data_IF_751885766567
#
_entry.id   IF_751885766567
#
_cell.length_a   1.000
_cell.length_b   1.000
_cell.length_c   1.000
_cell.angle_alpha   90.00
_cell.angle_beta   90.00
_cell.angle_gamma   90.00
#
_symmetry.space_group_name_H-M   'P 1'
#
loop_
_entity.id
_entity.type
_entity.pdbx_description
1 polymer ?
#
# COMPACT_ATOMS: atom_id res chain seq x y z
N UNK A 1 -9.05 -1.54 -49.69
CA UNK A 1 -8.61 -1.87 -48.32
C UNK A 1 -8.85 -1.82 -47.02
N UNK A 2 -10.47 -2.06 -46.57
CA UNK A 2 -11.31 -2.63 -46.03
C UNK A 2 -10.51 -3.90 -45.56
N UNK A 3 -10.20 -5.18 -46.74
CA UNK A 3 -10.22 -6.23 -47.59
C UNK A 3 -9.08 -6.76 -46.57
N UNK A 4 -8.04 -6.11 -45.76
CA UNK A 4 -6.47 -6.68 -45.07
C UNK A 4 -6.67 -6.12 -44.38
N UNK A 5 -7.74 -5.12 -43.78
CA UNK A 5 -7.63 -4.75 -42.33
C UNK A 5 -7.13 -6.22 -41.31
N UNK A 6 -6.80 -6.03 -40.48
CA UNK A 6 -6.14 -7.57 -39.55
C UNK A 6 -5.83 -8.56 -40.09
N UNK A 7 -5.24 -8.64 -41.34
CA UNK A 7 -4.38 -9.79 -41.73
C UNK A 7 -3.12 -9.56 -42.56
N UNK A 8 -2.56 -10.91 -42.58
CA UNK A 8 -1.33 -10.37 -42.83
C UNK A 8 -1.03 -10.45 -44.55
N UNK A 9 -0.49 -9.15 -44.79
CA UNK A 9 -0.53 -8.68 -45.93
C UNK A 9 1.14 -8.70 -46.75
N UNK A 10 1.51 -10.06 -45.99
CA UNK A 10 3.24 -10.07 -46.53
C UNK A 10 3.18 -10.00 -47.88
N UNK A 11 2.44 -11.45 -48.42
CA UNK A 11 2.09 -11.56 -50.02
C UNK A 11 1.77 -10.26 -50.74
N UNK A 12 1.04 -9.06 -50.15
CA UNK A 12 0.81 -8.43 -51.12
C UNK A 12 2.18 -7.52 -51.42
N UNK A 13 3.49 -7.53 -50.76
CA UNK A 13 4.57 -6.76 -51.20
C UNK A 13 5.71 -7.65 -51.63
N UNK A 14 6.12 -8.14 -53.05
CA UNK A 14 6.93 -8.83 -53.24
C UNK A 14 8.07 -7.96 -53.30
N UNK A 15 9.23 -8.75 -52.68
CA UNK A 15 10.61 -7.99 -52.41
C UNK A 15 12.21 -8.65 -53.70
N UNK A 16 12.59 -7.39 -53.80
CA UNK A 16 13.72 -7.74 -54.21
C UNK A 16 15.02 -8.17 -53.28
N UNK A 17 15.34 -9.81 -53.72
CA UNK A 17 15.97 -10.14 -52.63
C UNK A 17 17.61 -9.53 -52.66
N UNK A 18 18.37 -8.80 -53.61
CA UNK A 18 19.51 -8.17 -53.66
C UNK A 18 19.53 -6.94 -53.20
N UNK A 19 18.59 -5.99 -53.14
CA UNK A 19 18.32 -4.82 -52.48
C UNK A 19 17.73 -5.32 -51.01
N UNK A 20 17.95 -6.42 -50.37
CA UNK A 20 17.77 -6.75 -49.00
C UNK A 20 18.93 -7.54 -48.28
N UNK A 21 19.37 -8.40 -49.21
CA UNK A 21 20.85 -9.11 -48.96
C UNK A 21 21.85 -8.92 -49.54
N UNK A 22 23.25 -8.99 -48.99
CA UNK A 22 24.84 -8.36 -49.63
C UNK A 22 24.56 -9.62 -49.86
N UNK A 23 24.74 -10.71 -49.43
CA UNK A 23 25.00 -12.48 -49.97
C UNK A 23 26.32 -12.53 -48.82
N UNK A 24 26.84 -13.76 -49.36
CA UNK A 24 27.93 -14.39 -48.65
C UNK A 24 28.85 -14.46 -49.30
N UNK A 25 29.19 -14.14 -50.43
CA UNK A 25 30.27 -14.40 -51.37
C UNK A 25 30.41 -13.28 -52.16
N UNK A 26 32.05 -13.08 -53.23
CA UNK A 26 32.22 -12.12 -53.24
C UNK A 26 31.35 -11.49 -54.71
N UNK A 27 30.58 -12.44 -54.87
CA UNK A 27 29.46 -12.57 -56.26
C UNK A 27 28.13 -11.50 -55.43
N UNK A 28 28.27 -11.37 -54.80
CA UNK A 28 26.72 -10.85 -53.98
C UNK A 28 25.61 -11.73 -54.08
N UNK A 29 24.63 -10.79 -54.35
CA UNK A 29 23.21 -12.12 -55.19
C UNK A 29 22.83 -11.16 -55.91
N UNK A 30 22.49 -12.30 -57.07
CA UNK A 30 21.90 -11.60 -57.99
C UNK A 30 20.52 -10.51 -57.86
N UNK A 31 20.65 -9.37 -59.27
CA UNK A 31 19.29 -8.88 -59.42
C UNK A 31 18.49 -10.19 -60.07
N UNK A 32 18.55 -10.79 -60.81
CA UNK A 32 17.65 -11.62 -61.17
C UNK A 32 17.02 -12.68 -60.11
N UNK A 33 17.50 -12.72 -59.21
CA UNK A 33 17.15 -13.52 -57.75
C UNK A 33 15.88 -13.30 -57.72
N UNK A 34 14.58 -14.01 -57.78
CA UNK A 34 13.38 -13.96 -57.08
C UNK A 34 13.36 -14.71 -56.14
N UNK A 35 12.80 -14.52 -54.76
CA UNK A 35 12.47 -15.55 -53.65
C UNK A 35 11.02 -15.08 -53.64
N UNK A 36 9.91 -15.79 -54.01
CA UNK A 36 9.10 -16.14 -52.92
C UNK A 36 9.06 -17.04 -51.75
N UNK A 37 8.81 -16.13 -50.35
CA UNK A 37 8.62 -16.93 -49.15
C UNK A 37 7.08 -17.40 -48.82
N UNK A 38 6.48 -17.47 -49.92
CA UNK A 38 5.05 -17.78 -49.15
C UNK A 38 4.70 -19.54 -49.35
N UNK A 39 4.59 -20.19 -48.69
CA UNK A 39 4.19 -21.70 -48.58
C UNK A 39 2.82 -21.78 -49.21
N UNK A 40 2.00 -20.66 -49.98
CA UNK A 40 0.78 -20.27 -50.90
C UNK A 40 1.24 -19.58 -52.32
N UNK A 41 1.49 -20.60 -52.97
CA UNK A 41 1.90 -20.43 -54.83
C UNK A 41 1.47 -19.39 -55.30
N UNK A 42 0.68 -18.33 -54.27
CA UNK A 42 0.49 -17.50 -55.04
C UNK A 42 0.56 -16.07 -54.17
N UNK A 43 1.04 -15.01 -54.57
CA UNK A 43 0.97 -13.62 -54.71
C UNK A 43 -0.39 -13.24 -54.20
N UNK A 44 -0.44 -12.03 -53.73
CA UNK A 44 -1.98 -11.28 -53.94
C UNK A 44 -2.50 -11.68 -54.85
N UNK A 45 -3.41 -11.15 -55.75
CA UNK A 45 -3.79 -10.52 -57.32
C UNK A 45 -3.45 -9.03 -57.35
N UNK A 46 -3.37 -8.41 -56.22
CA UNK A 46 -3.07 -6.58 -56.28
C UNK A 46 -1.55 -6.46 -55.77
N UNK A 47 -0.59 -7.66 -55.81
CA UNK A 47 0.56 -7.41 -55.54
C UNK A 47 1.87 -6.76 -56.69
N UNK A 48 1.01 -6.73 -58.00
CA UNK A 48 0.99 -6.08 -59.37
C UNK A 48 1.31 -4.82 -59.29
N UNK A 49 0.58 -4.11 -58.56
CA UNK A 49 0.58 -2.50 -58.08
C UNK A 49 2.09 -2.63 -56.82
N UNK A 50 2.61 -3.37 -56.85
CA UNK A 50 4.01 -3.30 -55.70
C UNK A 50 5.10 -4.16 -56.38
N UNK A 51 5.08 -5.02 -57.09
CA UNK A 51 6.08 -5.87 -57.66
C UNK A 51 6.86 -5.06 -58.69
N UNK A 52 8.52 -4.59 -58.12
CA UNK A 52 8.90 -3.63 -58.85
C UNK A 52 10.25 -4.35 -58.97
N UNK A 53 10.26 -5.37 -59.04
CA UNK A 53 10.80 -6.49 -59.15
C UNK A 53 11.60 -6.54 -60.23
N UNK A 54 13.18 -7.07 -60.28
CA UNK A 54 14.22 -7.08 -61.64
C UNK A 54 13.62 -7.14 -63.44
N UNK A 55 13.34 -8.64 -62.96
CA UNK A 55 12.18 -8.48 -64.13
C UNK A 55 11.04 -7.94 -64.56
N UNK A 56 10.83 -7.32 -64.51
CA UNK A 56 9.26 -6.26 -64.58
C UNK A 56 9.96 -5.04 -65.29
N UNK A 57 9.49 -4.18 -65.96
CA UNK A 57 9.46 -3.09 -66.94
C UNK A 57 10.26 -1.99 -65.94
N UNK A 58 9.38 -1.58 -64.66
CA UNK A 58 9.67 -0.83 -63.75
C UNK A 58 10.41 -1.22 -62.76
N UNK A 59 11.31 -1.77 -62.25
CA UNK A 59 12.51 -2.24 -62.08
C UNK A 59 12.73 -0.64 -60.82
N UNK A 60 12.51 -1.35 -59.85
CA UNK A 60 12.64 -0.58 -58.48
C UNK A 60 13.22 -1.18 -57.42
N UNK A 61 14.48 -1.20 -57.24
CA UNK A 61 14.98 -2.11 -56.20
C UNK A 61 14.46 -2.22 -54.93
N UNK A 62 14.88 -1.01 -54.18
CA UNK A 62 14.62 -0.16 -53.02
C UNK A 62 13.33 -0.07 -52.50
N UNK A 63 12.54 0.34 -53.47
CA UNK A 63 10.93 0.93 -53.36
C UNK A 63 10.45 -0.38 -52.01
N UNK A 64 10.49 -1.19 -51.90
CA UNK A 64 9.64 -2.41 -50.73
C UNK A 64 10.65 -1.77 -49.43
N UNK A 65 11.97 -1.87 -49.17
CA UNK A 65 12.55 -1.24 -48.04
C UNK A 65 11.91 0.38 -47.76
N UNK A 66 12.49 1.28 -48.74
CA UNK A 66 11.76 2.82 -48.09
C UNK A 66 10.69 2.71 -48.17
N UNK A 67 9.29 1.89 -48.79
CA UNK A 67 8.17 1.57 -48.15
C UNK A 67 7.94 1.48 -46.66
N UNK A 68 8.53 0.52 -46.86
CA UNK A 68 8.66 -0.66 -45.34
C UNK A 68 9.48 0.46 -44.10
N UNK A 69 10.56 1.45 -44.42
CA UNK A 69 10.77 2.73 -43.62
C UNK A 69 9.47 3.70 -43.04
N UNK A 70 9.02 4.03 -44.30
CA UNK A 70 7.84 4.84 -44.42
C UNK A 70 6.78 4.46 -43.55
N UNK A 71 6.23 3.19 -43.33
CA UNK A 71 5.19 2.57 -43.02
C UNK A 71 5.31 2.35 -41.44
N UNK A 72 6.58 2.00 -41.49
CA UNK A 72 7.08 1.84 -39.54
C UNK A 72 7.46 2.94 -38.77
N UNK A 73 7.86 3.65 -39.35
CA UNK A 73 7.84 5.50 -39.01
C UNK A 73 6.56 5.90 -38.51
N UNK A 74 5.79 5.60 -39.21
CA UNK A 74 4.54 6.94 -39.64
C UNK A 74 3.11 5.84 -39.32
N UNK A 75 3.40 4.71 -39.09
CA UNK A 75 2.18 3.43 -38.56
C UNK A 75 2.31 2.51 -37.53
N UNK A 76 3.08 2.30 -37.34
CA UNK A 76 3.98 1.23 -36.31
C UNK A 76 3.34 0.81 -34.79
N UNK A 77 2.03 0.26 -35.05
CA UNK A 77 1.60 0.06 -33.53
C UNK A 77 2.30 -0.73 -32.56
N UNK A 78 2.66 -2.11 -33.04
CA UNK A 78 3.52 -2.78 -32.40
C UNK A 78 4.29 -3.43 -33.24
N UNK A 79 5.16 -4.63 -32.40
CA UNK A 79 5.13 -6.01 -32.94
C UNK A 79 4.62 -7.35 -32.31
N UNK A 80 4.89 -8.19 -33.01
CA UNK A 80 4.17 -9.30 -32.60
C UNK A 80 5.16 -10.50 -31.89
N UNK A 81 4.72 -10.29 -30.52
CA UNK A 81 5.70 -11.32 -29.51
C UNK A 81 5.57 -13.24 -29.89
N UNK A 82 6.44 -13.60 -29.55
CA UNK A 82 6.41 -15.01 -29.25
C UNK A 82 7.26 -15.75 -27.78
N UNK A 83 6.13 -16.69 -27.59
CA UNK A 83 6.69 -17.16 -26.65
C UNK A 83 8.04 -18.30 -27.02
N UNK A 84 8.82 -18.39 -26.06
CA UNK A 84 9.63 -19.54 -26.37
C UNK A 84 9.32 -20.92 -26.28
N UNK A 85 8.29 -21.08 -25.44
CA UNK A 85 7.59 -22.34 -25.76
C UNK A 85 6.58 -22.48 -26.99
N UNK A 86 6.08 -21.33 -27.61
CA UNK A 86 5.59 -21.49 -29.46
C UNK A 86 6.55 -21.55 -30.14
N UNK A 87 7.71 -21.04 -29.88
CA UNK A 87 8.80 -21.04 -31.26
C UNK A 87 9.20 -22.32 -30.89
N UNK A 88 9.23 -23.24 -29.68
CA UNK A 88 9.73 -24.30 -29.49
C UNK A 88 8.43 -25.28 -30.21
N UNK A 89 8.01 -25.19 -30.03
CA UNK A 89 6.23 -25.69 -30.77
C UNK A 89 6.30 -25.81 -32.26
N UNK A 90 6.56 -24.87 -32.95
CA UNK A 90 6.52 -24.44 -34.14
C UNK A 90 7.75 -25.17 -34.62
N UNK A 91 8.84 -25.39 -33.94
CA UNK A 91 10.34 -26.09 -34.80
C UNK A 91 9.66 -26.71 -35.08
N UNK A 92 9.03 -28.02 -34.52
CA UNK A 92 8.53 -29.16 -35.50
C UNK A 92 7.58 -29.06 -37.05
N UNK A 93 7.66 -27.95 -37.28
CA UNK A 93 7.31 -28.05 -38.80
C UNK A 93 8.13 -26.95 -39.61
N UNK A 94 8.80 -26.42 -38.42
CA UNK A 94 9.52 -24.84 -39.32
C UNK A 94 10.48 -25.11 -38.77
N UNK A 95 11.66 -24.11 -39.56
CA UNK A 95 13.05 -23.74 -38.89
C UNK A 95 12.98 -22.22 -38.43
N UNK A 96 12.22 -22.76 -37.45
CA UNK A 96 12.21 -21.20 -37.03
C UNK A 96 12.86 -21.20 -35.47
N UNK A 97 14.00 -19.95 -35.42
CA UNK A 97 14.88 -19.98 -34.20
C UNK A 97 14.75 -18.18 -33.68
N UNK A 98 15.07 -18.49 -32.39
CA UNK A 98 15.55 -16.81 -31.71
C UNK A 98 17.18 -16.42 -32.16
N UNK A 99 17.40 -15.42 -32.08
CA UNK A 99 18.59 -14.45 -32.70
C UNK A 99 18.39 -13.26 -32.11
N UNK A 100 19.09 -12.44 -31.11
CA UNK A 100 19.23 -11.10 -30.55
C UNK A 100 17.69 -11.03 -30.06
N UNK A 101 16.71 -12.19 -29.51
CA UNK A 101 15.52 -11.40 -28.60
C UNK A 101 14.99 -11.59 -29.91
N UNK A 102 15.09 -11.52 -31.30
CA UNK A 102 14.08 -11.41 -32.53
C UNK A 102 13.97 -13.26 -32.84
N UNK A 103 12.99 -13.37 -33.18
CA UNK A 103 11.92 -14.48 -33.76
C UNK A 103 12.05 -14.14 -35.72
N UNK A 104 13.30 -15.49 -36.13
CA UNK A 104 13.53 -15.86 -37.16
C UNK A 104 12.45 -16.79 -37.62
N UNK A 105 12.15 -16.72 -38.76
CA UNK A 105 11.52 -18.19 -39.82
C UNK A 105 12.11 -18.28 -41.12
N UNK A 106 12.89 -19.27 -41.07
CA UNK A 106 13.85 -19.96 -42.48
C UNK A 106 13.09 -21.08 -43.51
N UNK A 107 12.30 -21.54 -42.78
CA UNK A 107 11.61 -22.41 -43.76
C UNK A 107 10.82 -22.09 -45.09
N UNK A 108 10.77 -20.42 -45.24
CA UNK A 108 10.36 -20.11 -46.52
C UNK A 108 11.78 -20.89 -47.91
N UNK A 109 12.84 -20.09 -47.20
CA UNK A 109 14.22 -20.76 -47.74
C UNK A 109 14.52 -22.05 -47.96
N UNK A 110 14.43 -22.75 -47.30
CA UNK A 110 14.68 -24.27 -46.93
C UNK A 110 13.87 -24.87 -47.79
N UNK A 111 12.07 -24.27 -47.89
CA UNK A 111 10.95 -25.00 -49.29
C UNK A 111 11.45 -24.77 -50.27
N UNK A 112 12.52 -23.81 -50.98
CA UNK A 112 12.93 -23.77 -52.03
C UNK A 112 12.31 -22.67 -53.43
N UNK A 113 11.68 -21.93 -52.93
CA UNK A 113 11.11 -20.89 -53.62
C UNK A 113 12.09 -20.06 -54.43
N UNK A 114 13.39 -20.08 -55.28
CA UNK A 114 14.18 -19.09 -55.53
C UNK A 114 14.50 -20.19 -56.91
N UNK A 115 14.49 -18.79 -58.08
CA UNK A 115 14.38 -19.39 -59.12
C UNK A 115 15.30 -17.59 -59.79
N UNK A 116 16.02 -17.63 -61.08
CA UNK A 116 16.45 -16.22 -61.74
C UNK A 116 15.44 -16.39 -62.88
N UNK A 117 15.33 -14.53 -63.06
CA UNK A 117 14.04 -14.78 -63.87
C UNK A 117 14.84 -13.25 -64.05
N UNK A 118 14.96 -13.19 -65.56
CA UNK A 118 15.32 -11.50 -66.23
C UNK A 118 14.06 -11.26 -67.02
N UNK A 119 14.07 -9.95 -67.26
CA UNK A 119 13.15 -8.81 -67.79
C UNK A 119 12.22 -9.62 -68.84
N UNK A 120 11.27 -9.77 -69.02
CA UNK A 120 9.49 -10.77 -69.67
C UNK A 120 9.84 -11.77 -69.13
N UNK A 121 10.04 -12.05 -68.07
CA UNK A 121 9.99 -12.94 -67.35
C UNK A 121 10.86 -14.36 -68.26
N UNK A 122 11.80 -14.05 -68.70
CA UNK A 122 12.31 -14.95 -69.24
C UNK A 122 13.73 -15.79 -68.09
N UNK A 123 13.55 -17.21 -67.95
CA UNK A 123 14.35 -17.89 -67.45
C UNK A 123 15.83 -17.88 -67.63
N UNK A 124 16.24 -17.68 -66.64
CA UNK A 124 17.79 -17.60 -66.68
C UNK A 124 18.44 -18.52 -65.97
N UNK A 125 19.68 -18.56 -66.25
CA UNK A 125 20.93 -19.69 -65.77
C UNK A 125 22.44 -19.29 -65.32
N UNK A 126 23.05 -19.68 -64.57
CA UNK A 126 24.36 -19.32 -64.26
C UNK A 126 24.67 -18.43 -62.84
N UNK A 127 23.99 -18.30 -62.12
CA UNK A 127 24.24 -17.56 -60.97
C UNK A 127 23.95 -18.10 -60.28
N UNK A 128 24.46 -18.13 -58.50
CA UNK A 128 23.79 -19.00 -57.41
C UNK A 128 22.87 -18.44 -57.50
N UNK A 129 21.56 -19.59 -56.94
CA UNK A 129 20.66 -19.20 -56.17
C UNK A 129 20.54 -18.77 -54.61
N UNK A 130 21.41 -19.33 -54.08
CA UNK A 130 21.63 -19.21 -52.85
C UNK A 130 22.28 -18.02 -52.42
N UNK A 131 21.64 -17.23 -51.52
CA UNK A 131 22.39 -16.30 -50.88
C UNK A 131 22.03 -15.87 -49.52
N UNK A 132 21.97 -17.41 -48.47
CA UNK A 132 21.70 -17.33 -47.07
C UNK A 132 23.15 -18.50 -46.87
N UNK A 133 24.35 -17.48 -45.58
CA UNK A 133 25.49 -18.40 -45.66
C UNK A 133 25.47 -20.68 -45.16
N UNK A 134 25.61 -21.23 -45.55
CA UNK A 134 25.07 -22.62 -45.42
C UNK A 134 25.09 -23.10 -44.19
N UNK A 135 26.33 -22.71 -43.17
CA UNK A 135 26.37 -22.88 -41.59
C UNK A 135 25.49 -21.82 -40.81
N UNK A 136 24.64 -20.88 -41.40
CA UNK A 136 23.61 -20.56 -40.73
C UNK A 136 22.19 -21.41 -41.54
N UNK A 137 22.17 -21.72 -42.28
CA UNK A 137 20.74 -22.64 -42.93
C UNK A 137 21.02 -23.57 -42.10
N UNK A 138 22.31 -24.40 -41.88
CA UNK A 138 22.60 -25.69 -40.94
C UNK A 138 21.99 -25.51 -39.50
N UNK A 139 22.38 -24.16 -38.58
CA UNK A 139 22.13 -23.42 -37.82
C UNK A 139 20.68 -23.77 -37.67
N UNK A 140 19.93 -23.33 -38.41
CA UNK A 140 18.26 -23.27 -38.06
C UNK A 140 17.93 -24.44 -38.51
N UNK A 141 18.36 -25.55 -39.00
CA UNK A 141 18.02 -27.10 -39.10
C UNK A 141 18.26 -27.48 -38.03
N UNK A 142 19.33 -27.41 -37.54
CA UNK A 142 19.62 -28.48 -36.35
C UNK A 142 19.41 -27.33 -34.82
N UNK A 143 19.09 -26.29 -34.69
CA UNK A 143 18.89 -25.60 -33.52
C UNK A 143 17.65 -25.26 -33.25
N UNK A 144 16.50 -25.67 -34.20
CA UNK A 144 15.19 -25.24 -34.66
C UNK A 144 14.39 -24.68 -33.28
N UNK A 145 13.74 -24.04 -32.70
CA UNK A 145 13.32 -23.51 -31.25
C UNK A 145 13.55 -22.67 -30.73
N UNK A 146 14.70 -22.98 -30.41
CA UNK A 146 15.72 -22.15 -29.66
C UNK A 146 16.38 -21.32 -30.05
N UNK A 147 17.17 -20.81 -28.94
CA UNK A 147 17.92 -19.14 -28.92
C UNK A 147 19.14 -19.77 -29.62
N UNK A 148 19.77 -19.38 -30.80
CA UNK A 148 21.16 -19.85 -31.72
C UNK A 148 21.69 -18.19 -31.28
N UNK A 149 21.85 -17.73 -30.70
CA UNK A 149 22.29 -16.28 -30.57
C UNK A 149 23.97 -16.59 -30.47
N UNK A 150 24.13 -17.19 -29.27
CA UNK A 150 25.58 -17.57 -28.93
C UNK A 150 26.73 -18.43 -29.64
N UNK A 151 25.57 -19.65 -30.70
CA UNK A 151 25.94 -20.29 -31.50
C UNK A 151 26.22 -19.74 -32.74
N UNK A 152 25.55 -18.79 -33.28
CA UNK A 152 25.36 -17.80 -34.16
C UNK A 152 26.81 -16.77 -34.35
N UNK A 153 26.72 -16.20 -33.08
CA UNK A 153 28.25 -15.55 -32.94
C UNK A 153 29.46 -16.25 -32.86
N UNK A 154 29.50 -17.57 -32.79
CA UNK A 154 30.66 -18.36 -33.00
C UNK A 154 30.91 -19.60 -33.75
N UNK A 155 30.16 -19.33 -34.89
CA UNK A 155 30.40 -19.92 -36.12
C UNK A 155 31.51 -19.75 -37.20
N UNK A 156 32.27 -18.60 -36.62
CA UNK A 156 33.88 -18.84 -36.96
C UNK A 156 33.61 -17.94 -38.68
N UNK A 157 32.36 -17.24 -38.78
CA UNK A 157 32.33 -16.41 -40.12
C UNK A 157 33.31 -14.97 -40.14
N UNK A 158 33.72 -14.21 -41.01
CA UNK A 158 33.55 -13.57 -41.53
C UNK A 158 32.48 -12.24 -40.55
N UNK A 159 33.37 -11.37 -39.54
CA UNK A 159 32.70 -10.28 -39.13
C UNK A 159 31.47 -9.64 -40.24
N UNK A 160 31.82 -9.57 -41.35
CA UNK A 160 31.48 -8.62 -42.37
C UNK A 160 30.01 -9.29 -43.10
N UNK A 161 30.88 -10.55 -42.93
CA UNK A 161 29.45 -11.69 -43.82
C UNK A 161 28.50 -11.48 -42.71
N UNK A 162 29.15 -11.89 -41.49
CA UNK A 162 28.00 -12.00 -40.42
C UNK A 162 26.86 -11.22 -40.45
N UNK A 163 27.44 -10.12 -40.56
CA UNK A 163 26.33 -8.38 -40.38
C UNK A 163 25.54 -8.73 -41.42
N UNK A 164 26.18 -9.11 -42.56
CA UNK A 164 25.25 -9.13 -43.99
C UNK A 164 24.52 -9.82 -43.90
N UNK A 165 24.54 -11.33 -43.31
CA UNK A 165 23.87 -12.42 -43.37
C UNK A 165 22.73 -11.84 -41.91
N UNK A 166 22.89 -11.61 -41.24
CA UNK A 166 22.32 -10.99 -39.73
C UNK A 166 20.97 -9.79 -40.40
N UNK A 167 21.34 -9.03 -41.64
CA UNK A 167 20.74 -7.95 -42.27
C UNK A 167 19.56 -8.86 -42.59
N UNK A 168 19.82 -9.59 -43.44
CA UNK A 168 19.17 -10.38 -44.94
C UNK A 168 18.35 -11.56 -43.59
N UNK A 169 18.65 -11.67 -42.97
CA UNK A 169 17.47 -12.25 -41.62
C UNK A 169 16.52 -11.41 -41.13
N UNK A 170 17.24 -10.12 -40.99
CA UNK A 170 16.16 -9.08 -40.50
C UNK A 170 14.89 -8.64 -41.86
N UNK A 171 15.44 -8.71 -42.93
CA UNK A 171 14.59 -8.06 -43.92
C UNK A 171 13.55 -9.23 -44.79
N UNK A 172 14.35 -10.30 -44.38
CA UNK A 172 13.38 -11.67 -45.33
C UNK A 172 12.50 -12.17 -44.25
N UNK A 173 13.08 -12.79 -43.13
CA UNK A 173 12.90 -13.53 -42.18
C UNK A 173 12.53 -13.65 -40.99
N UNK A 174 12.33 -12.25 -41.16
CA UNK A 174 11.61 -11.65 -39.43
C UNK A 174 10.58 -11.70 -39.32
N UNK A 175 9.60 -11.96 -38.12
CA UNK A 175 8.78 -12.84 -37.63
C UNK A 175 8.40 -12.14 -36.63
N UNK A 176 8.96 -11.63 -35.44
CA UNK A 176 8.43 -11.25 -34.28
C UNK A 176 9.34 -10.99 -33.38
N UNK A 177 9.34 -10.25 -31.91
CA UNK A 177 10.46 -10.33 -30.66
C UNK A 177 9.59 -11.93 -29.48
N UNK A 178 11.23 -11.85 -28.99
CA UNK A 178 10.92 -12.82 -27.74
C UNK A 178 9.80 -12.12 -26.63
N UNK A 179 8.88 -12.76 -26.09
CA UNK A 179 8.12 -12.81 -25.46
C UNK A 179 8.16 -12.97 -24.23
N UNK A 180 8.69 -11.99 -22.95
CA UNK A 180 9.51 -12.22 -21.73
C UNK A 180 8.18 -12.23 -20.88
N UNK A 181 6.96 -11.87 -20.69
CA UNK A 181 5.84 -11.90 -19.78
C UNK A 181 5.88 -12.88 -18.81
N UNK A 182 6.24 -14.31 -19.53
CA UNK A 182 6.53 -15.31 -18.44
C UNK A 182 7.87 -15.57 -17.77
N UNK A 183 8.82 -14.77 -18.19
CA UNK A 183 10.05 -14.88 -17.17
C UNK A 183 10.35 -14.70 -16.27
N UNK A 184 11.11 -15.35 -15.66
CA UNK A 184 11.19 -15.44 -14.03
C UNK A 184 11.06 -14.15 -12.97
N UNK A 185 11.66 -13.39 -13.97
CA UNK A 185 12.40 -11.73 -13.19
C UNK A 185 10.47 -11.20 -13.24
N UNK A 186 9.98 -11.21 -14.64
CA UNK A 186 8.65 -10.63 -14.06
C UNK A 186 7.66 -11.97 -13.50
N UNK A 187 7.45 -12.67 -13.42
CA UNK A 187 6.59 -13.65 -12.30
C UNK A 187 7.21 -13.83 -10.63
N UNK A 188 8.75 -12.83 -10.15
CA UNK A 188 8.66 -12.73 -9.20
C UNK A 188 8.09 -11.73 -8.96
N UNK A 189 8.46 -10.64 -9.54
CA UNK A 189 7.06 -9.03 -9.39
C UNK A 189 5.81 -9.75 -9.17
N UNK A 190 5.75 -10.52 -9.82
CA UNK A 190 4.20 -10.65 -9.75
C UNK A 190 3.63 -11.43 -7.97
N UNK A 191 4.44 -12.47 -8.05
CA UNK A 191 4.39 -13.05 -6.96
C UNK A 191 4.65 -12.94 -5.54
N UNK A 192 5.48 -11.83 -5.54
CA UNK A 192 5.60 -11.24 -4.33
C UNK A 192 4.75 -10.13 -3.98
N UNK A 193 4.21 -9.82 -4.71
CA UNK A 193 3.04 -8.59 -4.39
C UNK A 193 1.69 -9.25 -4.35
N UNK A 194 1.32 -10.24 -4.57
CA UNK A 194 0.43 -10.79 -4.39
C UNK A 194 0.45 -11.65 -2.73
N UNK A 195 1.88 -12.23 -2.38
CA UNK A 195 2.15 -12.59 -1.33
C UNK A 195 1.79 -11.61 -0.18
N UNK A 196 2.54 -10.42 -0.57
CA UNK A 196 2.33 -9.36 1.05
C UNK A 196 0.95 -8.89 1.10
N UNK A 197 -0.43 -9.04 -0.08
CA UNK A 197 -1.60 -8.65 -0.13
C UNK A 197 -2.15 -9.50 1.03
N UNK A 198 -1.93 -10.85 0.71
CA UNK A 198 -2.15 -11.81 1.23
C UNK A 198 -2.14 -12.14 2.42
N UNK A 199 -0.95 -11.35 2.98
CA UNK A 199 -0.08 -11.53 4.22
C UNK A 199 -1.39 -10.47 5.03
N UNK A 200 -1.92 -9.20 4.03
CA UNK A 200 -2.20 -7.96 4.81
C UNK A 200 -3.09 -8.51 5.20
N UNK A 201 -3.67 -9.48 3.95
CA UNK A 201 -5.60 -9.55 4.28
C UNK A 201 -5.26 -10.61 5.54
N UNK A 202 -4.56 -11.68 5.91
CA UNK A 202 -4.99 -12.37 6.62
C UNK A 202 -4.48 -12.09 7.86
N UNK A 203 -3.82 -11.02 8.42
CA UNK A 203 -3.36 -9.82 9.30
C UNK A 203 -5.03 -9.47 9.80
N UNK A 204 -5.54 -8.71 9.13
CA UNK A 204 -6.88 -7.98 8.71
C UNK A 204 -7.82 -8.75 9.35
N UNK A 205 -8.23 -10.15 8.98
CA UNK A 205 -8.51 -11.26 9.10
C UNK A 205 -8.51 -11.73 10.70
N UNK A 206 -7.62 -12.14 11.10
CA UNK A 206 -7.25 -12.35 12.52
C UNK A 206 -7.62 -11.43 13.28
N UNK A 207 -7.55 -9.87 12.95
CA UNK A 207 -7.38 -9.24 14.18
C UNK A 207 -8.98 -9.18 13.95
N UNK A 208 -10.00 -9.35 12.96
CA UNK A 208 -11.05 -8.96 13.13
C UNK A 208 -12.04 -10.38 14.33
N UNK A 209 -11.36 -11.35 13.24
CA UNK A 209 -11.54 -12.55 14.27
C UNK A 209 -11.63 -12.32 15.83
N UNK A 210 -10.26 -11.96 16.41
CA UNK A 210 -10.03 -11.67 18.12
C UNK A 210 -11.06 -10.73 18.38
N UNK A 211 -11.42 -9.46 17.51
CA UNK A 211 -12.19 -8.48 17.92
C UNK A 211 -13.82 -8.88 17.96
N UNK A 212 -13.91 -10.28 17.47
CA UNK A 212 -15.36 -10.54 17.56
C UNK A 212 -15.90 -11.11 19.88
N UNK A 213 -14.76 -11.02 20.40
CA UNK A 213 -15.03 -10.84 21.85
C UNK A 213 -15.99 -12.24 22.00
N UNK A 214 -16.10 -13.21 21.13
CA UNK A 214 -16.97 -14.61 21.14
C UNK A 214 -17.06 -15.20 22.98
N UNK A 215 -15.96 -14.37 23.37
CA UNK A 215 -16.02 -15.12 25.04
C UNK A 215 -16.59 -14.49 25.64
N UNK A 216 -17.24 -15.74 26.89
CA UNK A 216 -18.28 -15.26 28.01
C UNK A 216 -17.74 -14.37 28.25
N UNK A 217 -18.64 -12.99 28.62
CA UNK A 217 -18.21 -12.03 30.22
C UNK A 217 -17.94 -12.29 31.08
N UNK A 218 -16.77 -12.35 31.47
CA UNK A 218 -15.81 -12.83 33.08
C UNK A 218 -16.91 -11.87 33.83
N UNK A 219 -17.66 -12.31 34.84
CA UNK A 219 -18.10 -11.22 35.70
C UNK A 219 -16.59 -10.72 36.61
N UNK A 220 -16.62 -9.68 36.80
CA UNK A 220 -15.36 -8.91 37.79
C UNK A 220 -15.62 -9.72 38.91
N UNK A 221 -14.83 -10.42 39.99
CA UNK A 221 -14.78 -10.73 41.16
C UNK A 221 -15.11 -9.42 42.28
N UNK A 222 -16.24 -10.14 42.62
CA UNK A 222 -16.09 -9.33 44.34
C UNK A 222 -15.25 -9.30 45.08
N UNK A 223 -14.86 -7.58 45.06
CA UNK A 223 -13.56 -7.84 45.73
C UNK A 223 -13.71 -7.50 47.58
N UNK A 224 -13.46 -7.37 48.32
CA UNK A 224 -13.95 -7.27 49.58
C UNK A 224 -12.35 -6.42 50.26
N UNK A 225 -12.56 -5.21 49.36
CA UNK A 225 -11.48 -4.02 49.13
C UNK A 225 -12.65 -2.79 50.05
N UNK A 226 -11.87 -1.81 50.51
CA UNK A 226 -12.19 -0.42 50.98
C UNK A 226 -11.97 0.52 49.52
N UNK A 227 -12.99 0.82 48.75
CA UNK A 227 -12.74 1.94 47.68
C UNK A 227 -13.60 3.05 48.44
N UNK A 228 -12.06 4.54 47.82
CA UNK A 228 -12.92 5.99 47.79
C UNK A 228 -13.18 6.13 46.48
N UNK A 229 -14.21 6.60 46.75
CA UNK A 229 -14.53 7.11 45.08
C UNK A 229 -14.74 8.99 44.97
N UNK A 230 -13.05 9.65 44.59
CA UNK A 230 -12.55 10.63 44.39
C UNK A 230 -13.55 11.61 43.26
N UNK A 231 -14.00 12.58 43.71
CA UNK A 231 -15.07 13.34 43.14
C UNK A 231 -14.93 14.59 43.15
N UNK A 232 -13.77 15.39 41.93
CA UNK A 232 -13.10 17.19 42.10
C UNK A 232 -14.55 17.70 41.28
N UNK A 233 -15.12 18.49 42.17
CA UNK A 233 -16.02 19.29 41.79
C UNK A 233 -15.15 20.59 40.87
N UNK A 234 -15.66 21.51 39.90
CA UNK A 234 -15.18 22.71 39.59
C UNK A 234 -16.16 23.77 39.30
N UNK A 235 -16.98 23.61 38.30
CA UNK A 235 -18.02 24.66 37.59
C UNK A 235 -19.21 23.55 37.49
N UNK A 236 -19.29 22.31 37.46
CA UNK A 236 -20.74 21.40 37.35
C UNK A 236 -21.89 22.17 37.98
N UNK A 237 -23.18 21.91 36.80
CA UNK A 237 -24.45 22.22 37.40
C UNK A 237 -24.58 21.51 38.78
N UNK A 238 -25.78 22.00 39.00
CA UNK A 238 -26.70 20.98 40.55
C UNK A 238 -27.16 19.14 39.77
N UNK A 239 -27.62 19.35 38.90
CA UNK A 239 -28.20 18.22 38.19
C UNK A 239 -26.94 17.14 37.53
N UNK A 240 -26.17 17.51 37.34
CA UNK A 240 -24.79 17.09 37.12
C UNK A 240 -23.88 16.39 38.44
N UNK A 241 -24.03 17.42 39.24
CA UNK A 241 -23.91 17.12 40.79
C UNK A 241 -24.43 15.88 41.41
N UNK A 242 -25.78 16.46 41.36
CA UNK A 242 -26.27 15.02 42.01
C UNK A 242 -26.54 14.07 41.33
N UNK A 243 -27.05 13.79 40.21
CA UNK A 243 -26.76 13.03 40.10
C UNK A 243 -25.46 11.63 39.48
N UNK A 244 -23.89 12.65 39.54
CA UNK A 244 -23.16 12.09 39.56
C UNK A 244 -22.60 11.59 41.35
N UNK A 245 -23.49 12.14 41.84
CA UNK A 245 -23.17 11.57 43.84
C UNK A 245 -24.37 10.61 44.14
N UNK A 246 -25.38 10.37 43.42
CA UNK A 246 -26.43 9.13 43.31
C UNK A 246 -25.89 8.00 42.90
N UNK A 247 -25.12 8.16 41.65
CA UNK A 247 -24.51 6.79 40.48
C UNK A 247 -23.67 6.35 41.79
N UNK A 248 -22.90 7.26 41.66
CA UNK A 248 -22.06 6.51 42.68
C UNK A 248 -21.85 5.76 44.67
N UNK A 249 -23.06 6.71 44.96
CA UNK A 249 -23.61 5.85 45.90
C UNK A 249 -24.52 4.34 45.58
N UNK A 250 -25.08 4.36 44.55
CA UNK A 250 -25.42 3.21 43.94
C UNK A 250 -24.88 2.40 43.71
N UNK A 251 -23.37 2.20 43.46
CA UNK A 251 -21.96 1.68 43.04
C UNK A 251 -22.65 0.46 43.65
N UNK A 252 -22.32 -1.26 43.29
CA UNK A 252 -22.30 -2.71 44.31
C UNK A 252 -21.40 -2.44 44.91
N UNK A 253 -20.65 -1.51 45.16
CA UNK A 253 -19.47 -1.67 46.40
C UNK A 253 -20.88 -1.39 48.23
N UNK A 254 -20.13 -2.14 48.95
CA UNK A 254 -20.66 -2.33 50.37
C UNK A 254 -19.98 -0.75 50.86
N UNK A 255 -21.85 -0.20 50.85
CA UNK A 255 -21.67 0.80 51.61
C UNK A 255 -20.86 1.23 52.70
N UNK A 256 -20.35 0.10 53.49
CA UNK A 256 -19.80 0.19 54.90
C UNK A 256 -18.41 0.21 54.25
N UNK A 257 -17.41 -0.08 53.25
CA UNK A 257 -16.68 -0.26 52.43
C UNK A 257 -15.99 0.99 51.20
N UNK A 258 -17.19 1.97 51.24
CA UNK A 258 -17.65 2.60 49.95
C UNK A 258 -16.92 4.75 50.82
N UNK A 259 -16.17 5.43 50.38
CA UNK A 259 -16.20 6.69 50.89
C UNK A 259 -16.34 7.49 49.69
N UNK A 260 -17.24 8.66 49.68
CA UNK A 260 -17.14 9.73 48.76
C UNK A 260 -16.14 10.37 48.84
N UNK A 261 -15.65 10.81 48.62
CA UNK A 261 -14.14 11.79 48.51
C UNK A 261 -13.91 13.28 47.95
N UNK A 262 -15.14 14.09 48.44
CA UNK A 262 -15.53 15.13 47.19
C UNK A 262 -14.50 16.33 47.53
N UNK A 263 -14.02 16.89 46.65
CA UNK A 263 -12.83 17.84 46.38
C UNK A 263 -13.85 19.41 45.35
N UNK A 264 -14.00 20.38 46.38
CA UNK A 264 -14.52 21.68 45.35
C UNK A 264 -13.20 22.12 45.13
N UNK A 265 -13.04 22.92 43.78
CA UNK A 265 -11.68 23.85 43.53
C UNK A 265 -11.80 25.28 43.67
N UNK A 266 -12.29 25.44 44.41
CA UNK A 266 -11.91 26.83 45.16
C UNK A 266 -13.84 27.37 45.13
N UNK A 267 -13.93 28.77 45.85
CA UNK A 267 -15.29 29.12 45.66
C UNK A 267 -16.00 29.65 44.05
N UNK A 268 -15.79 28.86 43.31
CA UNK A 268 -16.40 29.24 41.83
C UNK A 268 -18.13 29.31 41.34
N UNK A 269 -18.51 30.24 40.90
CA UNK A 269 -19.43 30.20 40.15
C UNK A 269 -19.63 29.60 38.88
N UNK A 270 -20.05 28.39 38.21
CA UNK A 270 -20.07 28.12 37.11
C UNK A 270 -20.62 28.51 36.12
N UNK A 271 -20.31 28.83 34.74
CA UNK A 271 -21.53 29.35 34.00
C UNK A 271 -22.47 28.80 33.77
N UNK A 272 -23.60 29.97 34.27
CA UNK A 272 -25.33 29.09 34.18
C UNK A 272 -25.68 28.83 35.86
N UNK A 273 -24.89 29.16 36.80
CA UNK A 273 -24.88 28.71 38.10
C UNK A 273 -25.27 30.00 38.74
N UNK A 274 -26.07 29.77 40.29
CA UNK A 274 -26.35 30.89 40.76
C UNK A 274 -25.67 30.93 42.16
N UNK A 275 -25.14 30.05 42.28
CA UNK A 275 -24.07 29.88 43.80
C UNK A 275 -22.90 28.92 43.46
N UNK A 276 -21.70 29.35 44.23
CA UNK A 276 -20.66 28.80 44.45
C UNK A 276 -20.71 27.22 44.01
N UNK A 277 -19.93 26.84 43.47
CA UNK A 277 -19.70 25.05 43.41
C UNK A 277 -20.18 24.18 44.71
N UNK A 278 -19.19 24.87 45.99
CA UNK A 278 -18.86 24.26 46.82
C UNK A 278 -20.69 24.17 47.81
N UNK A 279 -21.22 25.18 47.72
CA UNK A 279 -22.60 25.68 47.89
C UNK A 279 -23.79 24.56 47.67
N UNK A 280 -23.22 24.47 46.70
CA UNK A 280 -24.36 23.14 45.63
C UNK A 280 -23.90 22.04 46.33
N UNK A 281 -23.17 21.47 46.46
CA UNK A 281 -22.41 20.57 46.81
C UNK A 281 -22.70 19.97 48.33
N UNK A 282 -22.42 21.37 49.15
CA UNK A 282 -23.38 20.71 50.68
C UNK A 282 -24.41 20.68 50.79
N UNK A 283 -25.55 21.63 49.89
CA UNK A 283 -26.62 21.89 49.69
C UNK A 283 -26.96 20.30 48.97
N UNK A 284 -27.07 19.73 48.01
CA UNK A 284 -27.07 18.28 47.76
C UNK A 284 -26.84 17.28 48.37
N UNK A 285 -25.74 17.49 49.59
CA UNK A 285 -25.22 16.42 50.88
C UNK A 285 -26.19 16.71 52.05
N UNK A 286 -27.35 18.19 52.19
CA UNK A 286 -27.94 17.99 53.66
C UNK A 286 -26.96 18.67 54.35
N UNK A 287 -26.22 19.27 54.42
CA UNK A 287 -25.24 19.73 55.33
C UNK A 287 -26.06 20.81 55.82
N UNK A 288 -25.62 21.62 57.12
CA UNK A 288 -26.15 22.27 57.83
C UNK A 288 -25.95 23.66 57.23
N UNK A 289 -26.34 24.97 57.01
CA UNK A 289 -26.05 25.95 56.51
C UNK A 289 -25.36 26.84 57.32
N UNK A 290 -25.36 27.03 58.82
CA UNK A 290 -25.10 27.41 60.07
C UNK A 290 -23.72 26.63 60.30
N UNK A 291 -23.25 25.71 59.39
CA UNK A 291 -21.88 24.76 59.91
C UNK A 291 -20.59 25.21 59.48
N UNK A 292 -19.71 26.23 59.84
CA UNK A 292 -18.76 27.17 59.06
C UNK A 292 -17.57 26.47 59.40
N UNK A 293 -17.20 24.97 59.10
CA UNK A 293 -15.83 24.96 59.68
C UNK A 293 -14.83 26.17 59.70
N UNK A 294 -13.82 25.84 60.17
CA UNK A 294 -12.15 26.89 60.38
C UNK A 294 -11.31 26.58 59.05
N UNK A 295 -11.12 27.45 58.15
CA UNK A 295 -10.39 27.05 57.14
C UNK A 295 -8.59 26.61 57.57
N UNK A 296 -8.29 25.25 56.93
CA UNK A 296 -6.99 24.81 57.48
C UNK A 296 -6.00 24.89 56.40
N UNK A 297 -5.05 25.34 56.84
CA UNK A 297 -3.88 25.29 55.34
C UNK A 297 -3.17 23.95 55.69
N UNK A 298 -2.92 24.33 53.83
CA UNK A 298 -1.93 23.26 53.50
C UNK A 298 -1.63 23.60 51.98
N UNK A 299 -0.41 22.81 51.55
CA UNK A 299 0.25 22.82 50.49
C UNK A 299 -0.41 22.53 48.94
N UNK A 300 -0.04 23.99 48.06
CA UNK A 300 -1.24 23.80 46.76
C UNK A 300 -0.17 23.73 45.36
N UNK A 301 -0.14 23.10 44.58
CA UNK A 301 0.71 23.45 43.42
C UNK A 301 0.78 24.35 42.78
N UNK A 302 0.35 25.67 42.96
CA UNK A 302 0.20 26.95 42.61
C UNK A 302 1.49 27.61 42.74
N UNK A 303 2.05 28.51 41.92
CA UNK A 303 3.12 28.93 42.07
C UNK A 303 3.24 30.78 43.02
N UNK A 304 4.58 30.83 43.35
CA UNK A 304 4.55 31.66 44.14
C UNK A 304 3.82 31.71 45.56
N UNK A 305 3.04 32.90 45.77
CA UNK A 305 1.54 33.07 47.18
C UNK A 305 1.00 32.08 47.60
N UNK A 306 0.86 31.47 45.79
CA UNK A 306 -0.27 30.79 45.50
C UNK A 306 -0.47 29.32 45.96
N UNK A 307 1.24 28.78 46.57
CA UNK A 307 1.28 27.43 47.01
C UNK A 307 1.10 27.61 48.61
N UNK A 308 0.26 28.34 49.18
CA UNK A 308 -0.28 28.07 50.66
C UNK A 308 -1.78 28.29 50.23
N UNK A 309 -2.46 27.35 50.20
CA UNK A 309 -3.68 27.06 49.91
C UNK A 309 -4.59 26.91 51.77
N UNK A 310 -6.10 27.33 51.72
CA UNK A 310 -6.49 26.84 52.96
C UNK A 310 -7.81 26.25 52.11
N UNK A 311 -8.46 25.01 53.29
CA UNK A 311 -9.42 24.64 53.06
C UNK A 311 -9.99 24.18 54.27
N UNK A 312 -11.46 24.19 53.96
CA UNK A 312 -12.98 23.90 54.71
C UNK A 312 -13.24 21.92 54.78
N UNK A 313 -13.14 21.22 55.62
CA UNK A 313 -13.54 19.77 55.60
C UNK A 313 -14.70 19.94 56.37
N UNK A 314 -15.69 19.33 55.48
CA UNK A 314 -16.96 18.75 56.09
C UNK A 314 -17.68 16.96 56.04
N UNK A 315 -17.83 16.77 56.52
CA UNK A 315 -17.78 14.65 56.22
C UNK A 315 -19.25 14.66 57.12
N UNK A 316 -20.22 13.40 57.04
CA UNK A 316 -21.59 12.97 57.23
C UNK A 316 -21.55 11.66 56.21
N UNK A 317 -22.93 11.66 56.22
CA UNK A 317 -23.44 10.43 55.69
C UNK A 317 -24.37 10.38 54.68
N UNK A 318 -24.83 9.75 53.18
CA UNK A 318 -25.13 10.54 52.06
C UNK A 318 -26.37 9.13 52.33
N UNK A 319 -27.41 9.60 52.15
CA UNK A 319 -28.47 8.26 52.11
C UNK A 319 -29.34 8.97 50.65
N UNK A 320 -29.21 7.75 49.51
CA UNK A 320 -29.86 7.57 48.28
C UNK A 320 -30.38 6.54 48.26
N UNK A 321 -31.16 6.16 47.65
CA UNK A 321 -32.36 4.58 47.18
C UNK A 321 -32.11 4.00 47.92
N UNK A 322 -31.59 3.70 49.46
CA UNK A 322 -31.53 3.20 50.76
C UNK A 322 -30.21 2.47 50.46
N UNK A 323 -29.17 3.38 50.15
CA UNK A 323 -27.67 3.33 50.36
C UNK A 323 -27.92 4.59 51.45
N UNK A 324 -26.89 4.18 52.53
CA UNK A 324 -25.99 5.14 53.24
C UNK A 324 -24.42 4.88 53.39
N UNK A 325 -24.06 6.13 52.81
CA UNK A 325 -22.74 6.01 52.43
C UNK A 325 -21.59 7.19 53.18
N UNK A 326 -20.64 6.87 53.51
CA UNK A 326 -19.76 7.97 54.01
C UNK A 326 -19.49 9.02 53.14
N UNK A 327 -19.37 10.50 53.60
CA UNK A 327 -18.40 11.24 52.35
C UNK A 327 -17.88 11.98 53.14
N UNK A 328 -16.83 12.56 52.53
CA UNK A 328 -15.83 13.92 52.97
C UNK A 328 -15.67 14.88 51.95
N UNK A 329 -16.13 16.40 52.22
CA UNK A 329 -16.24 17.05 51.51
C UNK A 329 -14.70 18.30 52.03
N UNK A 330 -13.85 17.98 50.81
CA UNK A 330 -12.86 19.44 50.91
C UNK A 330 -12.99 20.38 50.15
N UNK A 331 -13.28 21.80 50.98
CA UNK A 331 -13.84 22.88 50.07
C UNK A 331 -12.86 23.86 50.06
N UNK A 332 -11.63 23.89 48.99
CA UNK A 332 -10.94 25.36 49.02
C UNK A 332 -11.19 25.88 49.02
N UNK A 333 -10.39 27.19 49.81
CA UNK A 333 -10.50 28.64 50.14
C UNK A 333 -10.28 29.49 49.76
N UNK A 334 -8.78 29.28 49.67
CA UNK A 334 -7.66 30.39 49.48
C UNK A 334 -7.15 30.92 50.55
N UNK A 335 -6.44 31.51 50.37
CA UNK A 335 -5.82 32.25 51.56
C UNK A 335 -6.44 33.58 52.04
N UNK A 336 -6.27 34.30 53.10
CA UNK A 336 -7.26 34.61 53.73
C UNK A 336 -7.29 36.19 52.59
N UNK A 337 -6.09 36.45 52.09
CA UNK A 337 -6.01 37.25 51.20
C UNK A 337 -6.16 37.56 49.55
N UNK A 338 -6.80 36.23 49.70
CA UNK A 338 -7.14 35.52 47.83
C UNK A 338 -8.35 36.24 47.74
N UNK A 339 -8.46 37.29 47.16
CA UNK A 339 -10.17 37.52 46.58
C UNK A 339 -10.30 37.27 45.34
N UNK A 340 -9.55 37.02 44.16
CA UNK A 340 -9.74 36.74 42.97
C UNK A 340 -9.68 35.17 42.60
N UNK A 341 -10.90 34.35 42.60
CA UNK A 341 -10.48 33.10 42.27
C UNK A 341 -10.56 32.26 43.07
N UNK A 342 -10.57 32.67 44.75
CA UNK A 342 -10.13 31.81 45.75
C UNK A 342 -10.11 30.36 45.83
N UNK A 343 -8.79 29.93 46.33
CA UNK A 343 -8.33 28.36 46.22
C UNK A 343 -8.42 27.50 45.15
N UNK A 344 -8.80 28.20 44.11
CA UNK A 344 -8.99 27.59 42.84
C UNK A 344 -7.58 27.07 42.01
N UNK A 345 -7.20 26.37 42.04
CA UNK A 345 -5.49 25.60 41.29
C UNK A 345 -5.64 24.51 40.78
N UNK A 346 -6.94 24.36 40.04
CA UNK A 346 -6.69 23.41 38.75
C UNK A 346 -7.08 21.77 38.87
N UNK A 347 -7.59 21.49 38.12
CA UNK A 347 -7.55 19.94 38.38
C UNK A 347 -6.94 18.88 38.94
N UNK A 348 -5.85 19.26 38.60
CA UNK A 348 -4.31 18.36 39.16
C UNK A 348 -4.00 18.91 40.72
N UNK A 349 -4.24 19.91 40.87
CA UNK A 349 -3.80 20.03 42.46
C UNK A 349 -5.30 19.42 43.54
N UNK A 350 -6.46 19.99 42.92
CA UNK A 350 -7.70 18.70 43.68
C UNK A 350 -7.36 17.42 43.79
N UNK A 351 -6.81 16.70 42.71
CA UNK A 351 -6.12 15.39 42.90
C UNK A 351 -5.60 15.45 43.67
N UNK A 352 -4.17 16.31 43.87
CA UNK A 352 -3.32 15.74 44.56
C UNK A 352 -3.75 15.85 45.85
N UNK A 353 -4.67 16.53 46.79
CA UNK A 353 -5.10 16.48 48.28
C UNK A 353 -5.36 15.27 48.53
N UNK A 354 -5.85 14.86 47.92
CA UNK A 354 -6.30 13.41 48.48
C UNK A 354 -4.95 12.00 48.43
N UNK A 355 -4.22 12.52 46.88
CA UNK A 355 -3.07 11.64 46.66
C UNK A 355 -2.05 11.83 48.12
N UNK A 356 -1.62 12.97 48.50
CA UNK A 356 -0.90 13.09 49.33
C UNK A 356 -0.85 12.89 50.57
N UNK A 357 -2.63 13.05 51.16
CA UNK A 357 -2.99 12.76 52.28
C UNK A 357 -2.72 11.00 52.34
N UNK A 358 -3.30 9.91 51.44
CA UNK A 358 -2.94 8.89 51.18
C UNK A 358 -1.18 8.58 51.11
N UNK A 359 -0.55 9.30 50.67
CA UNK A 359 0.45 8.62 50.70
C UNK A 359 1.32 8.98 51.87
N UNK A 360 0.88 9.98 52.82
CA UNK A 360 1.46 10.65 54.09
C UNK A 360 0.60 9.52 55.13
N UNK A 361 0.04 9.21 54.92
CA UNK A 361 -1.26 8.08 56.10
C UNK A 361 -0.32 6.43 55.59
N UNK A 362 0.16 6.23 54.90
CA UNK A 362 1.04 5.32 53.94
C UNK A 362 2.35 4.85 54.47
N UNK A 363 2.93 6.38 54.77
CA UNK A 363 4.21 5.99 55.15
C UNK A 363 4.39 6.73 56.89
N UNK A 364 3.08 7.00 57.47
CA UNK A 364 3.10 7.68 59.06
C UNK A 364 4.15 9.11 59.07
N UNK A 365 3.93 9.66 57.50
CA UNK A 365 4.93 11.02 57.87
C UNK A 365 3.97 12.55 58.43
N UNK A 366 5.08 13.41 58.44
CA UNK A 366 4.50 14.71 58.85
C UNK A 366 3.36 15.57 58.33
N UNK A 367 1.78 15.49 58.58
CA UNK A 367 0.83 16.01 58.19
C UNK A 367 0.46 17.41 57.83
N UNK A 368 -0.31 18.42 56.91
CA UNK A 368 -0.66 20.05 57.16
C UNK A 368 -2.31 19.86 58.06
N UNK A 369 -2.51 20.87 58.83
CA UNK A 369 -3.87 20.84 59.72
C UNK A 369 -4.52 20.43 58.78
N UNK A 370 -5.17 20.89 57.39
CA UNK A 370 -6.10 19.61 56.62
C UNK A 370 -6.06 18.59 56.79
N UNK A 371 -5.03 17.91 56.42
CA UNK A 371 -4.77 16.66 56.53
C UNK A 371 -4.86 15.67 57.81
N UNK A 372 -4.81 16.38 58.84
CA UNK A 372 -4.80 16.03 60.05
C UNK A 372 -6.28 16.01 60.29
N UNK A 373 -6.75 17.24 59.80
CA UNK A 373 -8.28 17.63 60.19
C UNK A 373 -9.19 16.25 59.31
N UNK A 374 -8.88 15.99 57.91
CA UNK A 374 -9.15 15.04 57.01
C UNK A 374 -8.99 13.53 57.67
N UNK A 375 -7.99 13.32 58.07
CA UNK A 375 -7.36 12.19 59.37
C UNK A 375 -8.67 11.71 60.33
N UNK A 376 -8.67 12.84 61.11
CA UNK A 376 -9.87 12.89 62.07
C UNK A 376 -11.20 12.67 61.64
N UNK A 377 -11.82 13.59 60.57
CA UNK A 377 -12.72 13.27 59.95
C UNK A 377 -13.06 11.52 59.71
N UNK A 378 -12.27 11.31 58.65
CA UNK A 378 -12.17 10.21 58.60
C UNK A 378 -12.17 8.54 59.82
N UNK A 379 -11.07 8.90 60.67
CA UNK A 379 -11.11 8.28 61.51
C UNK A 379 -11.86 8.11 62.80
N UNK A 380 -12.88 9.16 63.58
CA UNK A 380 -13.42 9.58 64.60
C UNK A 380 -14.85 10.38 64.24
N UNK A 381 -15.25 10.55 62.95
CA UNK A 381 -16.65 11.11 62.85
C UNK A 381 -17.06 10.06 61.67
N UNK A 382 -16.91 9.31 60.58
CA UNK A 382 -17.27 9.12 59.74
C UNK A 382 -17.17 7.56 60.03
N UNK A 383 -15.93 6.89 60.65
CA UNK A 383 -15.53 5.92 60.61
C UNK A 383 -15.07 5.04 59.29
#
# INVERSE_FOLDING_TARGET
>A
IMAYGGKDASNLFPVQVSALCGGYDANGVSPALTFDASNSTALDPNSVYHDFRYFTDDSRPDWYYEKMIELRANYLAGQRAYSTKLVKSLSFKRQIAILNDKVFDLTPYAQGGRQLLGPNNQQLSGASTDFMHPLIVSLFQTDAGTDITKKFNNLGLDPTIQQQQEICLRNLFYKGVVDHRSSPQCLFSRYILLIFTGFLVAVIIFKFLAALQLGAKREPEEHDKFVICQIPCYTEGEDSLRKTLDSLAVLRYDDKRKLLFIICDGMIVGSGNDRPTPAIVLEILGVDPNLDPEPLSFLSLGDGAKQHNMGKVYSGLYECNGHVVPYLVVVKVGRPGERARPGNRGKRDSQMVLMRFLNKVHFNSEMTPLELEIYHQIKNVIG
#
